data_IF_411498363071
#
_entry.id   IF_411498363071
#
_cell.length_a   1.000
_cell.length_b   1.000
_cell.length_c   1.000
_cell.angle_alpha   90.00
_cell.angle_beta   90.00
_cell.angle_gamma   90.00
#
_symmetry.space_group_name_H-M   'P 1'
#
loop_
_entity.id
_entity.type
_entity.pdbx_description
1 polymer ?
#
# COMPACT_ATOMS: atom_id res chain seq x y z
N UNK A 1 -28.00 -33.86 0.89
CA UNK A 1 -27.87 -32.53 -0.23
C UNK A 1 -27.05 -31.85 0.07
N UNK A 2 -25.83 -31.22 -0.45
CA UNK A 2 -25.23 -30.11 0.25
C UNK A 2 -24.65 -29.15 -1.15
N UNK A 3 -25.68 -28.43 -0.86
CA UNK A 3 -25.97 -27.31 -2.40
C UNK A 3 -24.82 -26.53 -2.64
N UNK A 4 -24.22 -26.18 -3.31
CA UNK A 4 -23.23 -25.29 -3.47
C UNK A 4 -23.50 -23.77 -3.21
N UNK A 5 -23.66 -23.42 -2.19
CA UNK A 5 -23.70 -22.04 -2.00
C UNK A 5 -22.92 -21.36 -2.01
N UNK A 6 -21.83 -21.80 -2.27
CA UNK A 6 -19.93 -21.62 -2.34
C UNK A 6 -19.81 -19.88 -3.57
N UNK A 7 -20.40 -19.95 -4.26
CA UNK A 7 -20.44 -19.22 -5.41
C UNK A 7 -21.04 -18.16 -5.62
N UNK A 8 -22.43 -17.69 -5.09
CA UNK A 8 -23.45 -16.73 -5.43
C UNK A 8 -23.38 -15.49 -4.63
N UNK A 9 -22.86 -15.64 -3.05
CA UNK A 9 -23.05 -14.80 -2.19
C UNK A 9 -22.11 -15.02 -1.18
N UNK A 10 -20.69 -14.28 -1.23
CA UNK A 10 -19.59 -14.55 -0.16
C UNK A 10 -20.57 -13.26 0.96
N UNK A 11 -21.46 -14.01 1.70
CA UNK A 11 -22.28 -13.58 2.71
C UNK A 11 -21.35 -12.99 4.09
N UNK A 12 -21.33 -11.86 4.13
CA UNK A 12 -20.56 -11.48 5.24
C UNK A 12 -19.67 -12.77 6.38
N UNK A 13 -20.78 -14.06 6.25
CA UNK A 13 -20.46 -15.07 7.33
C UNK A 13 -19.57 -15.93 6.62
N UNK A 14 -19.26 -16.26 5.77
CA UNK A 14 -18.16 -16.49 4.86
C UNK A 14 -16.61 -15.99 4.69
N UNK A 15 -16.83 -14.59 4.73
CA UNK A 15 -15.80 -13.60 5.23
C UNK A 15 -15.11 -13.71 6.30
N UNK A 16 -15.86 -13.68 7.30
CA UNK A 16 -15.54 -13.75 8.76
C UNK A 16 -15.42 -15.38 8.91
N UNK A 17 -15.60 -15.99 8.70
CA UNK A 17 -14.86 -17.43 8.65
C UNK A 17 -13.70 -17.66 7.94
N UNK A 18 -13.07 -16.70 6.69
CA UNK A 18 -11.82 -16.67 6.26
C UNK A 18 -10.60 -15.90 7.02
N UNK A 19 -11.71 -14.73 7.10
CA UNK A 19 -10.56 -13.87 8.57
C UNK A 19 -9.98 -14.69 10.00
N UNK A 20 -10.98 -15.58 10.16
CA UNK A 20 -11.00 -16.36 11.35
C UNK A 20 -9.76 -17.70 10.89
N UNK A 21 -9.99 -17.93 10.01
CA UNK A 21 -9.09 -19.09 9.41
C UNK A 21 -7.86 -17.96 9.53
N UNK A 22 -7.68 -17.12 8.67
CA UNK A 22 -6.28 -15.99 8.63
C UNK A 22 -5.80 -15.94 9.80
N UNK A 23 -6.68 -15.65 10.84
CA UNK A 23 -6.39 -15.23 12.61
C UNK A 23 -5.70 -16.25 13.03
N UNK A 24 -6.27 -17.86 12.59
CA UNK A 24 -5.04 -18.47 13.28
C UNK A 24 -4.09 -19.06 12.33
N UNK A 25 -4.11 -19.00 11.40
CA UNK A 25 -2.79 -19.91 10.71
C UNK A 25 -1.76 -18.14 10.66
N UNK A 26 -2.07 -16.76 10.98
CA UNK A 26 -0.80 -16.04 11.28
C UNK A 26 -0.91 -15.47 12.57
N UNK A 27 -2.30 -15.95 13.27
CA UNK A 27 -2.30 -14.94 14.39
C UNK A 27 -2.74 -13.34 14.46
N UNK A 28 -3.02 -12.78 15.51
CA UNK A 28 -4.14 -11.55 15.61
C UNK A 28 -3.57 -10.64 15.71
N UNK A 29 -2.04 -10.76 15.97
CA UNK A 29 -0.86 -9.94 15.77
C UNK A 29 -0.31 -9.44 15.13
N UNK A 30 -0.13 -10.52 13.66
CA UNK A 30 0.77 -10.51 13.13
C UNK A 30 0.27 -9.71 11.46
N UNK A 31 -0.96 -9.54 11.15
CA UNK A 31 -1.99 -9.06 10.16
C UNK A 31 -1.43 -7.20 10.92
N UNK A 32 -2.11 -6.73 11.99
CA UNK A 32 -1.88 -5.42 12.04
C UNK A 32 -0.02 -4.95 12.33
N UNK A 33 0.72 -5.82 12.29
CA UNK A 33 2.66 -5.64 12.15
C UNK A 33 2.74 -5.68 10.99
N UNK A 34 2.59 -7.04 10.00
CA UNK A 34 2.46 -6.56 8.61
C UNK A 34 2.06 -5.08 7.56
N UNK A 35 0.77 -4.78 8.67
CA UNK A 35 0.16 -3.33 7.99
C UNK A 35 0.97 -2.61 8.17
N UNK A 36 1.60 -2.44 9.67
CA UNK A 36 1.82 -1.10 9.88
C UNK A 36 3.31 -0.92 9.50
N UNK A 37 4.41 -2.45 9.03
CA UNK A 37 5.44 -2.54 8.38
C UNK A 37 5.13 -1.78 6.85
N UNK A 38 4.46 -2.19 6.22
CA UNK A 38 3.97 -2.12 4.67
C UNK A 38 3.48 -0.37 4.59
N UNK A 39 2.76 0.34 5.96
CA UNK A 39 2.88 1.49 5.96
C UNK A 39 3.77 1.94 5.95
N UNK A 40 4.48 2.10 6.91
CA UNK A 40 6.10 2.76 6.86
C UNK A 40 6.68 3.20 6.07
N UNK A 41 6.89 1.40 4.79
CA UNK A 41 7.68 1.90 4.13
C UNK A 41 7.08 2.10 2.86
N UNK A 42 5.65 2.44 2.49
CA UNK A 42 4.74 3.26 1.51
C UNK A 42 4.92 4.26 1.69
N UNK A 43 5.16 5.11 3.00
CA UNK A 43 5.67 6.73 3.33
C UNK A 43 6.78 7.32 3.10
N UNK A 44 7.60 6.06 3.71
CA UNK A 44 9.39 6.53 3.29
C UNK A 44 9.52 6.31 1.76
N UNK A 45 9.04 5.41 1.11
CA UNK A 45 9.58 5.61 -0.45
C UNK A 45 8.15 6.85 -1.00
N UNK A 46 7.43 7.11 -0.67
CA UNK A 46 6.87 8.05 -1.23
C UNK A 46 7.35 9.55 -0.76
N UNK A 47 8.10 9.99 0.21
CA UNK A 47 8.91 10.55 0.75
C UNK A 47 10.00 10.93 0.09
N UNK A 48 10.48 9.92 -0.40
CA UNK A 48 12.12 9.75 -0.97
C UNK A 48 11.78 10.40 -2.54
N UNK A 49 10.39 9.57 -2.89
CA UNK A 49 9.87 10.07 -4.32
C UNK A 49 10.02 11.49 -4.24
N UNK A 50 8.98 11.86 -3.83
CA UNK A 50 8.87 13.55 -3.31
C UNK A 50 9.84 14.24 -3.50
N UNK A 51 10.90 14.00 -2.81
CA UNK A 51 11.98 14.62 -2.57
C UNK A 51 13.11 14.68 -3.93
N UNK A 52 12.95 13.72 -4.36
CA UNK A 52 13.94 13.61 -5.27
C UNK A 52 13.25 13.95 -6.79
N UNK A 53 11.69 13.98 -7.04
CA UNK A 53 11.16 15.27 -8.10
C UNK A 53 11.44 16.65 -7.33
N UNK A 54 11.35 16.77 -6.20
CA UNK A 54 11.70 18.12 -6.33
C UNK A 54 13.33 18.81 -6.45
N UNK A 55 14.07 18.00 -6.23
CA UNK A 55 15.78 18.10 -6.45
C UNK A 55 15.70 18.11 -7.79
N UNK A 56 14.78 17.41 -9.11
CA UNK A 56 14.89 17.19 -10.39
C UNK A 56 14.64 18.82 -11.05
N UNK A 57 13.01 19.07 -10.45
CA UNK A 57 12.30 20.43 -10.96
C UNK A 57 12.92 21.62 -10.59
N UNK A 58 13.60 21.74 -9.20
CA UNK A 58 14.67 22.83 -8.97
C UNK A 58 15.51 23.11 -9.49
N UNK A 59 16.51 21.80 -9.81
CA UNK A 59 17.91 21.77 -10.71
C UNK A 59 17.25 22.22 -12.45
N UNK A 60 16.29 21.59 -12.22
CA UNK A 60 15.70 21.72 -14.33
C UNK A 60 15.19 23.41 -14.07
N UNK A 61 15.08 24.27 -13.06
CA UNK A 61 14.65 25.51 -13.02
C UNK A 61 15.68 26.31 -13.15
N UNK A 62 16.44 26.18 -12.13
CA UNK A 62 17.63 26.58 -12.70
C UNK A 62 18.95 26.60 -13.98
N UNK A 63 18.67 25.49 -14.07
CA UNK A 63 19.12 25.52 -15.73
C UNK A 63 18.60 26.03 -16.47
N UNK A 64 17.24 26.16 -16.52
CA UNK A 64 16.00 26.22 -17.61
C UNK A 64 16.65 28.54 -17.46
N UNK A 65 16.46 29.20 -16.24
CA UNK A 65 16.95 30.62 -15.54
C UNK A 65 18.40 30.71 -16.52
N UNK A 66 19.61 29.81 -16.08
CA UNK A 66 21.05 30.25 -17.08
C UNK A 66 20.76 30.12 -18.24
N UNK A 67 20.11 29.14 -19.22
CA UNK A 67 19.59 29.07 -20.45
C UNK A 67 18.81 30.34 -21.40
N UNK A 68 18.32 31.18 -20.78
CA UNK A 68 17.24 32.41 -20.45
C UNK A 68 17.84 33.77 -20.31
N UNK A 69 19.00 33.54 -19.89
CA UNK A 69 20.06 35.13 -19.77
C UNK A 69 20.77 35.27 -20.68
N UNK A 70 21.26 34.27 -21.72
CA UNK A 70 22.31 34.57 -23.15
C UNK A 70 21.11 34.73 -23.85
#
# INVERSE_FOLDING_TARGET
>A
MIEPTILGVLGTNEIVIILVIVLLLFGGKKIPELMRGLGKGVREFNDAKSNVKKEIEDNSRDIKNAVKED
#
